data_IF_715574385136
#
_entry.id   IF_715574385136
#
_cell.length_a   1.000
_cell.length_b   1.000
_cell.length_c   1.000
_cell.angle_alpha   90.00
_cell.angle_beta   90.00
_cell.angle_gamma   90.00
#
_symmetry.space_group_name_H-M   'P 1'
#
loop_
_entity.id
_entity.type
_entity.pdbx_description
1 polymer ?
#
# COMPACT_ATOMS: atom_id res chain seq x y z
N UNK A 1 64.58 4.83 46.61
CA UNK A 1 64.04 6.25 46.27
C UNK A 1 62.70 6.06 46.07
N UNK A 2 61.47 5.93 46.18
CA UNK A 2 59.86 5.89 45.91
C UNK A 2 59.80 7.27 44.67
N UNK A 3 58.88 7.04 43.73
CA UNK A 3 57.54 7.18 43.77
C UNK A 3 57.23 6.70 42.20
N UNK A 4 56.05 5.37 41.96
CA UNK A 4 55.12 6.06 42.51
C UNK A 4 54.47 6.60 41.24
N UNK A 5 53.88 6.05 40.42
CA UNK A 5 52.54 6.79 39.79
C UNK A 5 51.43 5.24 38.56
N UNK A 6 50.81 4.72 39.38
CA UNK A 6 49.52 4.44 39.14
C UNK A 6 48.61 4.89 38.07
N UNK A 7 47.91 4.36 37.50
CA UNK A 7 46.89 4.80 37.35
C UNK A 7 46.67 5.82 35.73
N UNK A 8 46.46 5.68 34.45
CA UNK A 8 45.33 5.98 34.08
C UNK A 8 45.35 5.33 31.92
N UNK A 9 45.41 4.03 32.02
CA UNK A 9 44.81 3.48 30.90
C UNK A 9 43.23 3.73 31.01
N UNK A 10 42.61 5.12 30.87
CA UNK A 10 41.47 5.61 30.84
C UNK A 10 40.13 4.53 30.02
N UNK A 11 39.73 3.39 30.44
CA UNK A 11 38.95 2.80 29.88
C UNK A 11 37.72 3.57 29.91
N UNK A 12 37.60 4.44 29.12
CA UNK A 12 36.32 5.00 28.83
C UNK A 12 35.87 4.50 27.56
N UNK A 13 35.84 3.33 27.42
CA UNK A 13 34.39 2.00 27.05
C UNK A 13 33.66 3.49 26.99
N UNK A 14 33.67 4.29 26.66
CA UNK A 14 32.11 4.78 26.32
C UNK A 14 31.21 3.59 26.10
N UNK A 15 30.02 3.53 26.72
CA UNK A 15 29.31 2.35 26.20
C UNK A 15 28.41 2.94 24.87
N UNK A 16 28.86 2.82 24.22
CA UNK A 16 28.02 3.37 22.45
C UNK A 16 27.42 2.66 22.03
N UNK A 17 26.53 1.48 23.19
CA UNK A 17 25.36 0.55 23.16
C UNK A 17 24.72 1.17 22.53
N UNK A 18 23.91 1.74 21.46
CA UNK A 18 22.52 2.06 21.02
C UNK A 18 21.75 0.98 21.57
N UNK A 19 20.26 1.80 22.13
CA UNK A 19 19.64 0.84 22.34
C UNK A 19 18.76 0.13 21.48
N UNK A 20 18.47 -0.95 21.43
CA UNK A 20 18.10 -2.29 20.30
C UNK A 20 16.04 -1.69 19.99
N UNK A 21 16.29 -1.48 19.03
CA UNK A 21 15.26 -1.27 18.37
C UNK A 21 14.42 -2.26 18.07
N UNK A 22 13.70 -3.22 19.62
CA UNK A 22 12.51 -4.40 18.96
C UNK A 22 11.51 -4.17 18.16
N UNK A 23 11.38 -3.43 17.09
CA UNK A 23 10.51 -3.52 16.17
C UNK A 23 10.32 -4.96 15.99
N UNK A 24 8.97 -5.14 15.68
CA UNK A 24 9.00 -6.24 14.07
C UNK A 24 8.90 -6.23 12.99
N UNK A 25 9.40 -7.16 12.10
CA UNK A 25 10.36 -6.97 10.51
C UNK A 25 8.92 -6.36 9.89
N UNK A 26 8.71 -5.83 8.98
CA UNK A 26 7.71 -5.59 7.90
C UNK A 26 7.03 -7.35 7.80
N UNK A 27 5.75 -6.98 7.64
CA UNK A 27 5.05 -8.43 7.16
C UNK A 27 5.14 -8.76 5.39
N UNK A 28 5.46 -7.90 4.96
CA UNK A 28 5.25 -7.33 3.59
C UNK A 28 6.81 -7.96 2.82
N UNK A 29 8.13 -7.47 3.62
CA UNK A 29 9.43 -7.55 3.09
C UNK A 29 9.47 -6.53 2.14
N UNK A 30 9.78 -7.65 0.76
CA UNK A 30 10.00 -6.98 -0.58
C UNK A 30 9.44 -7.35 -1.72
N UNK A 31 7.80 -7.86 -1.40
CA UNK A 31 6.77 -8.57 -2.14
C UNK A 31 6.53 -7.20 -3.23
N UNK A 32 6.22 -6.01 -2.43
CA UNK A 32 6.15 -5.02 -3.78
C UNK A 32 7.32 -4.08 -4.07
N UNK A 33 8.47 -4.61 -3.94
CA UNK A 33 9.32 -3.67 -4.17
C UNK A 33 9.62 -3.62 -5.70
N UNK A 34 9.45 -4.70 -6.06
CA UNK A 34 9.23 -4.73 -7.92
C UNK A 34 7.65 -5.00 -8.69
N UNK A 35 7.31 -4.81 -9.75
CA UNK A 35 6.39 -4.97 -10.47
C UNK A 35 6.50 -5.02 -11.72
N UNK A 36 6.53 -5.68 -12.09
CA UNK A 36 6.51 -5.85 -13.99
C UNK A 36 5.22 -5.74 -14.42
N UNK A 37 4.68 -4.64 -15.07
CA UNK A 37 3.57 -4.19 -15.53
C UNK A 37 3.19 -4.80 -16.70
N UNK A 38 2.02 -5.93 -16.67
CA UNK A 38 1.24 -6.41 -17.78
C UNK A 38 0.58 -5.66 -18.90
N UNK A 39 1.24 -5.17 -19.77
CA UNK A 39 0.76 -4.10 -20.13
C UNK A 39 -0.18 -4.71 -21.17
N UNK A 40 -0.04 -5.70 -22.17
CA UNK A 40 -1.18 -6.32 -23.17
C UNK A 40 -2.02 -6.84 -22.31
N UNK A 41 -2.04 -7.38 -20.75
CA UNK A 41 -3.56 -7.84 -20.05
C UNK A 41 -4.30 -6.20 -19.62
N UNK A 42 -3.77 -5.43 -19.07
CA UNK A 42 -4.10 -3.91 -18.86
C UNK A 42 -4.87 -3.14 -20.41
N UNK A 43 -4.22 -3.58 -21.54
CA UNK A 43 -4.78 -2.88 -22.49
C UNK A 43 -6.07 -3.71 -22.58
N UNK A 44 -5.92 -5.42 -23.21
CA UNK A 44 -7.51 -5.86 -22.97
C UNK A 44 -8.36 -5.62 -22.01
N UNK A 45 -8.00 -5.24 -21.14
CA UNK A 45 -9.05 -5.03 -19.89
C UNK A 45 -9.81 -3.21 -20.16
N UNK A 46 -8.58 -2.38 -20.31
CA UNK A 46 -8.61 -1.18 -20.56
C UNK A 46 -10.80 -1.02 -21.55
N UNK A 47 -9.64 -2.17 -22.82
CA UNK A 47 -10.97 -2.09 -23.93
C UNK A 47 -12.52 -2.63 -23.38
N UNK A 48 -11.93 -3.27 -22.87
CA UNK A 48 -13.38 -4.08 -22.00
C UNK A 48 -14.16 -3.52 -21.16
N UNK A 49 -13.39 -2.53 -20.20
CA UNK A 49 -13.90 -1.52 -19.48
C UNK A 49 -14.86 -0.39 -20.09
N UNK A 50 -13.95 0.32 -21.28
CA UNK A 50 -14.71 1.22 -21.79
C UNK A 50 -15.68 0.73 -22.73
N UNK A 51 -16.16 -0.67 -23.07
CA UNK A 51 -17.28 -0.74 -24.03
C UNK A 51 -18.28 -1.14 -22.32
N UNK A 52 -17.74 -1.94 -21.31
CA UNK A 52 -18.80 -2.22 -20.06
C UNK A 52 -19.23 -0.94 -19.45
N UNK A 53 -18.62 0.10 -19.74
CA UNK A 53 -19.17 1.74 -19.53
C UNK A 53 -20.55 2.08 -20.28
N UNK A 54 -20.04 1.78 -21.49
CA UNK A 54 -21.25 2.30 -22.12
C UNK A 54 -22.55 1.31 -21.81
N UNK A 55 -22.30 0.12 -21.47
CA UNK A 55 -23.40 -0.61 -21.34
C UNK A 55 -23.94 -0.35 -19.90
N UNK A 56 -23.23 -0.12 -18.58
CA UNK A 56 -23.70 0.54 -17.82
C UNK A 56 -23.95 1.95 -17.76
N UNK A 57 -24.00 2.58 -18.72
CA UNK A 57 -24.83 3.96 -18.93
C UNK A 57 -25.77 3.49 -19.48
N UNK A 58 -26.16 2.74 -20.54
CA UNK A 58 -27.14 2.11 -20.73
C UNK A 58 -28.61 2.13 -19.69
N UNK A 59 -27.97 1.06 -19.17
CA UNK A 59 -28.59 0.44 -18.26
C UNK A 59 -29.18 1.84 -16.83
N UNK A 60 -28.14 2.76 -16.64
CA UNK A 60 -28.25 3.83 -15.92
C UNK A 60 -29.56 4.82 -16.79
N UNK A 61 -29.70 4.70 -17.62
CA UNK A 61 -30.19 5.86 -18.41
C UNK A 61 -31.87 4.77 -18.24
N UNK A 62 -31.69 3.51 -18.90
CA UNK A 62 -33.07 2.67 -18.74
C UNK A 62 -33.86 2.37 -17.52
N UNK A 63 -33.06 2.85 -16.45
CA UNK A 63 -33.60 2.19 -14.61
C UNK A 63 -34.16 3.72 -14.25
N UNK A 64 -34.30 4.98 -14.95
CA UNK A 64 -34.78 6.12 -14.57
C UNK A 64 -36.27 6.00 -15.01
N UNK A 65 -36.92 4.51 -15.87
CA UNK A 65 -38.27 4.50 -15.75
C UNK A 65 -38.91 4.52 -14.67
N UNK A 66 -38.31 3.89 -13.65
CA UNK A 66 -38.89 3.71 -12.37
C UNK A 66 -38.15 4.37 -11.29
N UNK A 67 -38.54 4.97 -10.42
CA UNK A 67 -37.56 5.93 -9.67
C UNK A 67 -36.96 4.61 -8.11
N UNK A 68 -37.68 3.67 -8.13
CA UNK A 68 -36.88 2.71 -7.02
C UNK A 68 -36.19 2.13 -7.60
N UNK A 69 -35.72 1.52 -9.18
CA UNK A 69 -34.87 0.96 -9.46
C UNK A 69 -33.30 1.78 -10.18
N UNK A 70 -34.01 3.05 -10.30
CA UNK A 70 -32.90 3.98 -10.10
C UNK A 70 -31.93 4.41 -9.39
N UNK A 71 -32.76 4.31 -7.87
CA UNK A 71 -31.82 4.83 -6.70
C UNK A 71 -31.11 3.37 -6.48
N UNK A 72 -31.72 1.55 -6.48
CA UNK A 72 -31.18 1.06 -6.39
C UNK A 72 -29.94 0.40 -6.97
N UNK A 73 -29.94 0.76 -8.42
CA UNK A 73 -29.18 0.95 -9.48
C UNK A 73 -27.92 1.92 -9.15
N UNK A 74 -28.27 3.10 -8.47
CA UNK A 74 -27.37 4.21 -8.36
C UNK A 74 -26.37 4.02 -7.02
N UNK A 75 -26.86 3.09 -6.15
CA UNK A 75 -26.46 2.63 -4.86
C UNK A 75 -25.83 1.30 -5.27
N UNK A 76 -26.00 0.63 -6.28
CA UNK A 76 -24.96 -0.92 -6.49
C UNK A 76 -23.33 -0.15 -7.29
N UNK A 77 -23.84 0.91 -7.93
CA UNK A 77 -22.39 1.57 -8.64
C UNK A 77 -21.45 2.10 -7.55
N UNK A 78 -22.13 2.72 -6.37
CA UNK A 78 -21.69 3.71 -6.09
C UNK A 78 -20.97 2.55 -4.68
N UNK A 79 -21.25 1.00 -5.00
CA UNK A 79 -20.62 0.04 -3.90
C UNK A 79 -19.63 -0.79 -4.80
N UNK A 80 -19.47 -0.96 -6.20
CA UNK A 80 -18.60 -1.38 -6.73
C UNK A 80 -17.66 -0.62 -7.38
N UNK A 81 -17.58 0.58 -7.17
CA UNK A 81 -16.41 1.77 -6.91
C UNK A 81 -15.54 1.55 -5.81
#
# INVERSE_FOLDING_TARGET
>A
MEIGADLAANTNQQNNSRRSGNFPPSLWGCSFASFTFPQTEFESYSRQVEELKENVKEMLIKSKEDPVQNIEFINLLCRLE
#
